data_IF_123401411074
#
_entry.id   IF_123401411074
#
_cell.length_a   1.000
_cell.length_b   1.000
_cell.length_c   1.000
_cell.angle_alpha   90.00
_cell.angle_beta   90.00
_cell.angle_gamma   90.00
#
_symmetry.space_group_name_H-M   'P 1'
#
loop_
_entity.id
_entity.type
_entity.pdbx_description
1 polymer ?
#
# COMPACT_ATOMS: atom_id res chain seq x y z
N UNK A 1 -9.60 -8.82 5.24
CA UNK A 1 -10.96 -8.91 5.65
C UNK A 1 -11.50 -7.53 6.26
N UNK A 2 -12.69 -7.27 5.85
CA UNK A 2 -13.45 -6.14 6.07
C UNK A 2 -14.50 -6.12 7.06
N UNK A 3 -15.73 -7.71 7.17
CA UNK A 3 -16.48 -7.83 8.29
C UNK A 3 -16.49 -9.41 7.83
N UNK A 4 -16.68 -9.69 9.23
CA UNK A 4 -16.90 -11.56 9.25
C UNK A 4 -18.35 -11.94 8.86
N UNK A 5 -19.15 -12.88 8.00
CA UNK A 5 -20.13 -13.23 7.89
C UNK A 5 -20.92 -13.49 9.43
N UNK A 6 -21.86 -12.95 9.36
CA UNK A 6 -22.79 -13.06 10.75
C UNK A 6 -24.62 -13.11 10.18
N UNK A 7 -25.33 -13.43 11.46
CA UNK A 7 -26.34 -13.80 11.42
C UNK A 7 -27.30 -12.47 11.75
N UNK A 8 -27.83 -11.76 11.35
CA UNK A 8 -28.77 -11.08 12.16
C UNK A 8 -30.15 -11.27 13.22
N UNK A 9 -29.91 -11.07 14.47
CA UNK A 9 -30.31 -12.24 14.91
C UNK A 9 -32.31 -12.17 14.85
N UNK A 10 -32.47 -10.72 14.88
CA UNK A 10 -33.89 -10.03 14.80
C UNK A 10 -34.50 -10.47 13.35
N UNK A 11 -34.10 -10.66 12.44
CA UNK A 11 -34.39 -10.86 11.27
C UNK A 11 -33.80 -12.26 10.52
N UNK A 12 -33.35 -12.59 11.34
CA UNK A 12 -32.28 -13.97 10.40
C UNK A 12 -31.74 -13.77 9.43
N UNK A 13 -31.31 -12.95 9.06
CA UNK A 13 -30.57 -12.62 7.77
C UNK A 13 -29.18 -12.76 7.91
N UNK A 14 -28.74 -13.65 6.62
CA UNK A 14 -27.44 -13.41 6.70
C UNK A 14 -26.72 -12.75 5.67
N UNK A 15 -25.63 -12.01 6.76
CA UNK A 15 -24.83 -10.88 6.32
C UNK A 15 -23.46 -11.51 5.54
N UNK A 16 -22.79 -11.54 4.49
CA UNK A 16 -22.15 -12.58 3.98
C UNK A 16 -20.93 -12.14 4.43
N UNK A 17 -19.80 -13.01 4.60
CA UNK A 17 -18.24 -12.50 4.52
C UNK A 17 -17.71 -11.65 3.41
N UNK A 18 -17.34 -10.44 3.84
CA UNK A 18 -16.44 -9.76 3.31
C UNK A 18 -15.18 -9.60 3.60
N UNK A 19 -14.82 -9.69 1.86
CA UNK A 19 -12.80 -9.71 1.77
C UNK A 19 -12.96 -8.79 0.76
N UNK A 20 -12.03 -7.71 0.47
CA UNK A 20 -11.38 -7.09 -0.65
C UNK A 20 -9.67 -8.15 -1.16
N UNK A 21 -9.38 -7.96 -2.00
CA UNK A 21 -8.38 -8.26 -2.80
C UNK A 21 -7.31 -7.10 -2.22
N UNK A 22 -6.38 -6.84 -1.47
CA UNK A 22 -5.28 -6.44 -1.43
C UNK A 22 -4.05 -6.35 -1.70
N UNK A 23 -4.18 -7.70 -2.81
CA UNK A 23 -2.84 -7.79 -3.64
C UNK A 23 -2.62 -7.34 -5.10
N UNK A 24 -3.65 -6.56 -5.54
CA UNK A 24 -4.13 -5.63 -6.77
C UNK A 24 -3.16 -4.38 -6.56
N UNK A 25 -2.58 -3.78 -6.79
CA UNK A 25 -1.61 -2.71 -7.24
C UNK A 25 -2.34 -2.07 -8.05
N UNK A 26 -3.03 -0.39 -7.87
CA UNK A 26 -3.40 0.59 -8.63
C UNK A 26 -2.39 1.69 -8.60
N UNK A 27 -2.38 1.23 -10.53
CA UNK A 27 -1.34 2.23 -11.26
C UNK A 27 -2.13 3.46 -11.70
N UNK A 28 -1.39 4.97 -11.23
CA UNK A 28 -2.08 6.03 -10.73
C UNK A 28 -1.19 7.05 -10.97
N UNK A 29 -1.57 8.39 -10.23
CA UNK A 29 -0.93 9.77 -10.07
C UNK A 29 -1.19 9.98 -8.39
N UNK A 30 -0.50 9.95 -7.38
CA UNK A 30 -0.99 10.28 -6.12
C UNK A 30 -0.67 11.56 -5.81
N UNK A 31 0.26 12.55 -6.49
CA UNK A 31 0.08 13.65 -6.41
C UNK A 31 -1.28 14.53 -6.32
N UNK A 32 -1.72 15.29 -5.47
CA UNK A 32 -3.19 16.19 -5.22
C UNK A 32 -3.16 17.23 -6.03
N UNK A 33 -1.94 18.12 -6.72
CA UNK A 33 -1.79 19.11 -7.84
C UNK A 33 -1.83 18.73 -9.41
N UNK A 34 -1.63 17.32 -9.24
CA UNK A 34 -1.71 16.68 -10.61
C UNK A 34 -3.65 16.64 -11.37
N UNK A 35 -4.00 17.13 -12.37
CA UNK A 35 -5.27 16.58 -12.99
C UNK A 35 -5.62 15.19 -13.09
N UNK A 36 -4.75 14.40 -13.27
CA UNK A 36 -4.85 13.21 -13.07
C UNK A 36 -4.88 12.22 -11.60
N UNK A 37 -4.84 13.28 -10.56
CA UNK A 37 -4.83 12.67 -9.24
C UNK A 37 -5.51 11.35 -8.78
N UNK A 38 -5.45 10.73 -8.26
CA UNK A 38 -5.70 9.43 -7.62
C UNK A 38 -5.19 9.28 -6.15
N UNK A 39 -5.98 9.51 -5.12
CA UNK A 39 -5.58 9.17 -3.84
C UNK A 39 -5.38 7.72 -3.43
N UNK A 40 -5.67 6.74 -4.39
CA UNK A 40 -6.10 5.30 -4.15
C UNK A 40 -5.00 5.05 -5.10
N UNK A 41 -3.99 5.78 -5.65
CA UNK A 41 -2.59 4.69 -6.16
C UNK A 41 -1.68 4.48 -5.28
N UNK A 42 -1.80 3.28 -5.66
CA UNK A 42 -0.08 2.57 -5.31
C UNK A 42 0.79 2.54 -5.58
N UNK A 43 0.75 2.82 -7.36
CA UNK A 43 2.59 2.44 -8.34
C UNK A 43 2.27 3.98 -8.64
N UNK A 44 2.86 4.82 -8.90
CA UNK A 44 3.08 5.66 -10.05
C UNK A 44 4.48 5.92 -10.53
N UNK A 45 4.61 5.46 -11.77
CA UNK A 45 5.86 5.21 -12.64
C UNK A 45 6.37 6.87 -13.29
N UNK A 46 7.37 7.76 -12.81
CA UNK A 46 7.94 8.85 -12.68
C UNK A 46 9.13 8.44 -14.29
N UNK A 47 8.95 8.14 -15.57
CA UNK A 47 9.94 8.78 -16.48
C UNK A 47 11.28 9.35 -16.59
N UNK A 48 10.39 10.55 -16.44
CA UNK A 48 11.03 11.83 -16.17
C UNK A 48 12.04 12.33 -15.56
N UNK A 49 11.41 11.97 -14.52
CA UNK A 49 11.80 12.25 -12.85
C UNK A 49 13.04 10.58 -12.50
N UNK A 50 12.84 9.83 -13.58
CA UNK A 50 13.67 8.43 -13.25
C UNK A 50 13.43 7.77 -11.93
N UNK A 51 12.08 7.65 -11.85
CA UNK A 51 11.78 7.50 -9.89
C UNK A 51 10.26 6.52 -10.55
N UNK A 52 10.56 5.56 -9.72
CA UNK A 52 9.44 4.53 -9.09
C UNK A 52 9.19 4.85 -7.63
N UNK A 53 7.77 5.34 -7.57
CA UNK A 53 7.07 5.53 -6.12
C UNK A 53 6.03 4.23 -5.85
N UNK A 54 5.95 3.54 -4.65
CA UNK A 54 5.15 2.67 -4.71
C UNK A 54 4.60 2.16 -2.98
N UNK A 55 3.37 1.95 -2.58
CA UNK A 55 2.63 2.31 -1.49
C UNK A 55 2.38 0.29 -1.09
N UNK A 56 2.98 0.38 -0.01
CA UNK A 56 2.62 -1.66 0.02
C UNK A 56 1.98 -1.52 1.06
N UNK A 57 1.23 -2.05 1.65
CA UNK A 57 0.15 -2.22 2.97
C UNK A 57 0.78 -3.01 3.68
N UNK A 58 1.03 -2.55 5.23
CA UNK A 58 1.52 -3.36 5.90
C UNK A 58 1.29 -4.72 6.06
N UNK A 59 0.51 -5.13 6.16
CA UNK A 59 -0.56 -6.92 6.56
C UNK A 59 0.61 -7.21 5.28
N UNK A 60 0.51 -7.11 4.00
CA UNK A 60 0.97 -7.81 2.61
C UNK A 60 3.28 -7.82 3.60
N UNK A 61 3.34 -7.28 4.39
CA UNK A 61 5.06 -7.58 4.95
C UNK A 61 4.87 -8.53 6.54
N UNK A 62 3.48 -8.80 6.53
CA UNK A 62 3.47 -9.56 8.06
C UNK A 62 3.50 -8.95 8.93
N UNK A 63 3.86 -7.18 9.11
CA UNK A 63 3.59 -6.47 9.68
C UNK A 63 2.41 -6.08 10.71
N UNK A 64 2.04 -6.14 11.99
CA UNK A 64 0.36 -6.28 12.86
C UNK A 64 0.34 -4.83 13.14
N UNK A 65 1.32 -4.22 13.57
CA UNK A 65 1.42 -3.16 14.28
C UNK A 65 2.54 -2.41 13.86
N UNK A 66 2.72 -1.64 12.63
CA UNK A 66 3.75 -0.64 12.76
C UNK A 66 3.89 0.64 13.34
N UNK A 67 3.41 0.96 13.89
CA UNK A 67 3.59 2.02 15.39
C UNK A 67 4.49 1.77 16.54
N UNK A 68 4.21 0.29 16.82
CA UNK A 68 4.97 -0.05 17.95
C UNK A 68 6.07 -1.65 17.54
N UNK A 69 6.39 -1.72 16.62
CA UNK A 69 6.81 -2.52 15.62
C UNK A 69 6.35 -3.54 16.22
N UNK A 70 5.20 -4.19 15.64
CA UNK A 70 4.87 -5.60 15.99
C UNK A 70 4.93 -6.42 14.57
N UNK A 71 5.42 -7.51 14.83
CA UNK A 71 5.46 -8.61 13.19
C UNK A 71 4.20 -9.77 13.97
N UNK A 72 3.51 -10.39 12.83
CA UNK A 72 2.76 -11.72 13.44
C UNK A 72 4.20 -12.53 12.86
N UNK A 73 4.10 -13.54 14.18
CA UNK A 73 4.89 -14.52 14.59
C UNK A 73 4.53 -16.00 14.47
N UNK A 74 3.56 -16.36 14.48
CA UNK A 74 2.53 -17.30 14.34
C UNK A 74 2.14 -17.98 13.20
N UNK A 75 2.03 -19.33 13.12
CA UNK A 75 1.33 -19.71 11.46
C UNK A 75 -0.12 -19.71 11.66
N UNK A 76 -0.48 -19.40 10.59
CA UNK A 76 -1.90 -18.61 10.24
C UNK A 76 -3.32 -19.19 11.24
N UNK A 77 -2.67 -20.90 11.60
CA UNK A 77 -3.70 -22.16 12.35
C UNK A 77 -3.89 -21.88 13.84
N UNK A 78 -2.93 -21.35 14.16
CA UNK A 78 -2.49 -21.74 16.18
C UNK A 78 -2.96 -20.25 16.67
N UNK A 79 -3.14 -19.14 15.93
CA UNK A 79 -3.92 -18.18 16.48
C UNK A 79 -2.79 -16.93 16.05
N UNK A 80 -3.20 -15.70 16.55
CA UNK A 80 -2.25 -14.17 15.85
C UNK A 80 -1.36 -13.99 17.63
N UNK A 81 -0.33 -14.51 17.45
CA UNK A 81 0.40 -13.95 18.08
C UNK A 81 1.69 -12.94 17.11
N UNK A 82 2.19 -11.99 17.96
CA UNK A 82 2.79 -10.75 17.15
C UNK A 82 4.18 -11.24 17.87
N UNK A 83 5.80 -10.50 17.63
CA UNK A 83 6.53 -10.21 18.10
C UNK A 83 7.02 -8.79 17.68
N UNK A 84 8.04 -8.59 18.70
CA UNK A 84 9.21 -6.79 18.12
C UNK A 84 9.70 -7.71 17.02
N UNK A 85 10.16 -6.00 16.32
CA UNK A 85 11.36 -6.20 15.15
C UNK A 85 12.11 -4.83 14.97
N UNK A 86 13.01 -5.12 14.69
CA UNK A 86 13.88 -3.48 14.66
C UNK A 86 13.98 -2.84 13.31
N UNK A 87 13.92 -3.75 11.91
CA UNK A 87 13.93 -3.34 10.68
C UNK A 87 13.58 -4.33 9.81
N UNK A 88 13.11 -3.82 8.58
CA UNK A 88 12.69 -4.98 7.43
C UNK A 88 13.94 -4.47 6.60
N UNK A 89 14.31 -5.53 6.01
CA UNK A 89 15.35 -5.74 5.00
C UNK A 89 14.70 -5.58 3.39
N UNK A 90 14.57 -4.97 2.51
CA UNK A 90 14.58 -4.20 1.37
C UNK A 90 15.67 -4.41 0.22
N UNK A 91 14.73 -5.89 -0.69
CA UNK A 91 15.69 -5.03 -2.25
C UNK A 91 14.29 -5.25 -3.39
N UNK A 92 14.77 -4.69 -4.60
CA UNK A 92 13.98 -4.43 -5.77
C UNK A 92 14.90 -5.02 -7.07
N UNK A 93 14.30 -5.77 -7.85
CA UNK A 93 14.72 -6.37 -8.91
C UNK A 93 13.88 -6.69 -9.74
N UNK A 94 14.54 -6.31 -10.76
CA UNK A 94 13.58 -6.33 -12.64
C UNK A 94 13.96 -7.34 -13.30
N UNK A 95 13.13 -7.73 -14.11
CA UNK A 95 13.66 -9.19 -14.67
C UNK A 95 13.03 -8.96 -16.31
N UNK A 96 13.24 -9.66 -17.36
CA UNK A 96 12.43 -9.71 -18.75
C UNK A 96 11.20 -10.45 -18.15
N UNK A 97 9.87 -10.42 -18.51
CA UNK A 97 8.88 -11.60 -18.42
C UNK A 97 8.57 -11.71 -19.72
N UNK A 98 8.64 -13.75 -19.44
CA UNK A 98 8.37 -14.53 -20.44
C UNK A 98 7.24 -14.94 -20.73
N UNK A 99 6.11 -14.76 -21.58
CA UNK A 99 4.86 -15.37 -21.91
C UNK A 99 4.76 -16.54 -22.39
N UNK A 100 5.75 -17.14 -22.41
CA UNK A 100 6.15 -18.95 -22.53
C UNK A 100 6.00 -19.73 -21.48
N UNK A 101 6.41 -18.88 -20.30
CA UNK A 101 6.64 -19.04 -18.56
C UNK A 101 5.51 -18.95 -17.90
N UNK A 102 4.46 -18.26 -18.23
CA UNK A 102 3.38 -17.67 -17.30
C UNK A 102 4.07 -16.24 -17.05
N UNK A 103 4.84 -15.44 -17.81
CA UNK A 103 5.21 -14.39 -17.16
C UNK A 103 6.71 -14.35 -16.29
N UNK A 104 6.77 -15.62 -15.92
CA UNK A 104 8.13 -16.01 -15.03
C UNK A 104 9.20 -15.23 -15.76
N UNK A 105 10.41 -14.77 -14.86
CA UNK A 105 11.61 -14.20 -15.91
C UNK A 105 11.97 -15.12 -16.69
N UNK A 106 12.51 -14.38 -17.73
CA UNK A 106 13.38 -15.19 -18.81
C UNK A 106 14.81 -15.19 -18.31
N UNK A 107 15.21 -16.62 -19.04
CA UNK A 107 16.14 -16.91 -18.90
C UNK A 107 17.31 -16.17 -19.95
N UNK A 108 18.33 -15.22 -19.42
CA UNK A 108 19.12 -14.20 -19.86
C UNK A 108 20.75 -14.81 -20.05
N UNK A 109 20.87 -15.57 -19.40
CA UNK A 109 22.11 -16.45 -19.36
C UNK A 109 23.51 -15.80 -18.67
N UNK A 110 22.40 -14.87 -17.82
CA UNK A 110 23.22 -14.83 -16.29
C UNK A 110 23.65 -15.48 -14.99
N UNK A 111 24.23 -15.09 -14.33
CA UNK A 111 23.96 -15.64 -12.96
C UNK A 111 22.78 -15.30 -12.46
N UNK A 112 21.78 -14.53 -12.92
CA UNK A 112 20.04 -14.32 -12.51
C UNK A 112 19.84 -13.91 -13.46
N UNK A 113 18.57 -14.04 -13.18
CA UNK A 113 17.31 -13.55 -14.29
C UNK A 113 17.27 -12.12 -14.69
N UNK A 114 18.00 -11.16 -13.26
CA UNK A 114 17.72 -9.91 -13.17
C UNK A 114 18.20 -9.22 -13.97
N UNK A 115 17.65 -8.13 -14.67
CA UNK A 115 18.22 -7.00 -15.54
C UNK A 115 18.42 -5.95 -14.61
N UNK A 116 17.95 -5.52 -13.99
CA UNK A 116 18.62 -4.50 -12.60
C UNK A 116 17.82 -4.56 -11.46
N UNK A 117 18.38 -4.30 -10.46
CA UNK A 117 18.63 -4.29 -9.01
C UNK A 117 18.91 -2.94 -7.98
N UNK A 118 18.41 -3.18 -6.82
CA UNK A 118 18.52 -2.18 -6.16
C UNK A 118 18.47 -2.72 -4.48
N UNK A 119 19.40 -2.40 -3.77
CA UNK A 119 20.34 -1.98 -3.40
C UNK A 119 21.99 -2.68 -4.41
N UNK A 120 22.85 -2.52 -4.49
CA UNK A 120 24.42 -2.70 -5.25
C UNK A 120 24.21 -4.45 -4.98
N UNK A 121 24.63 -5.08 -5.54
CA UNK A 121 25.02 -6.48 -5.82
C UNK A 121 26.33 -6.79 -5.21
N UNK A 122 26.92 -7.74 -4.60
CA UNK A 122 27.89 -8.23 -4.64
C UNK A 122 28.25 -10.48 -5.49
N UNK A 123 28.12 -9.96 -6.69
CA UNK A 123 28.26 -11.32 -7.69
C UNK A 123 27.07 -11.57 -8.12
N UNK A 124 26.28 -12.45 -7.30
CA UNK A 124 25.08 -13.33 -7.61
C UNK A 124 24.28 -12.71 -6.05
N UNK A 125 24.77 -12.62 -5.05
CA UNK A 125 23.77 -11.96 -4.32
C UNK A 125 23.45 -10.10 -4.32
N UNK A 126 22.36 -10.27 -4.30
CA UNK A 126 21.65 -8.54 -3.76
C UNK A 126 21.82 -8.54 -2.27
N UNK A 127 22.57 -7.51 -1.85
CA UNK A 127 22.37 -6.80 -0.58
C UNK A 127 21.49 -6.39 -0.11
N UNK A 128 20.25 -6.62 0.63
CA UNK A 128 19.11 -5.68 1.14
C UNK A 128 19.08 -4.46 1.79
N UNK A 129 18.64 -3.55 1.28
CA UNK A 129 19.14 -2.46 2.21
C UNK A 129 18.03 -2.67 3.45
N UNK A 130 18.52 -2.19 5.11
CA UNK A 130 18.29 -2.25 5.82
C UNK A 130 17.07 -0.75 6.00
N UNK A 131 15.99 -1.54 6.68
CA UNK A 131 14.47 0.40 6.59
C UNK A 131 14.00 -0.10 8.06
N UNK A 132 14.05 1.31 8.96
CA UNK A 132 13.66 1.20 10.14
C UNK A 132 12.74 2.59 10.20
N UNK A 133 11.90 2.74 11.36
CA UNK A 133 11.74 4.50 11.11
C UNK A 133 11.54 4.47 13.34
N UNK A 134 11.14 5.18 13.42
CA UNK A 134 10.46 5.71 14.63
C UNK A 134 9.39 5.21 15.48
N UNK A 135 8.95 4.58 16.80
CA UNK A 135 7.74 4.27 17.07
C UNK A 135 6.82 5.54 17.36
N UNK A 136 5.89 5.64 16.56
CA UNK A 136 4.27 6.60 16.83
C UNK A 136 3.75 6.34 17.70
N UNK A 137 2.89 7.11 18.24
CA UNK A 137 1.67 7.17 18.93
C UNK A 137 0.76 7.79 18.16
N UNK A 138 0.80 8.91 17.07
CA UNK A 138 0.26 9.01 16.16
C UNK A 138 1.33 9.69 14.14
N UNK A 139 0.60 8.83 13.59
CA UNK A 139 1.37 9.04 12.72
C UNK A 139 1.57 10.70 11.70
N UNK A 140 2.81 10.57 11.35
CA UNK A 140 2.65 12.12 10.75
C UNK A 140 1.36 12.08 9.18
N UNK A 141 1.10 13.73 9.37
CA UNK A 141 -0.42 13.83 8.45
C UNK A 141 -0.49 15.53 7.76
N UNK A 142 -0.54 15.51 6.98
CA UNK A 142 -0.41 16.78 6.38
C UNK A 142 -1.92 16.98 5.77
N UNK A 143 -2.75 18.23 6.21
CA UNK A 143 -3.96 18.60 6.17
C UNK A 143 -4.08 19.10 4.78
N UNK A 144 -4.82 18.94 4.17
CA UNK A 144 -4.99 19.62 3.02
C UNK A 144 -6.93 19.69 2.38
N UNK A 145 -7.04 21.07 2.00
CA UNK A 145 -8.98 20.67 1.83
C UNK A 145 -8.79 19.92 0.82
N UNK A 146 -9.67 19.28 0.74
CA UNK A 146 -10.82 18.36 -0.05
C UNK A 146 -11.21 19.37 -1.17
N UNK A 147 -11.12 18.40 -2.73
CA UNK A 147 -11.57 18.99 -3.61
C UNK A 147 -12.94 19.88 -3.69
N UNK A 148 -13.94 19.04 -2.75
CA UNK A 148 -15.51 19.60 -2.31
C UNK A 148 -15.67 20.21 -1.49
N UNK A 149 -14.39 21.20 -0.84
CA UNK A 149 -14.27 21.85 0.31
C UNK A 149 -14.62 23.43 -0.14
N UNK A 150 -14.66 23.52 -1.88
CA UNK A 150 -15.46 25.17 -2.51
C UNK A 150 -16.78 24.92 -2.56
N UNK A 151 -16.94 23.65 -2.81
CA UNK A 151 -18.69 23.26 -2.89
C UNK A 151 -19.54 23.65 -1.95
N UNK A 152 -18.94 22.92 -0.71
CA UNK A 152 -19.37 23.29 0.41
C UNK A 152 -19.42 24.53 0.86
N UNK A 153 -18.46 25.06 0.84
CA UNK A 153 -18.17 26.70 1.56
C UNK A 153 -18.76 27.57 0.17
N UNK A 154 -18.84 27.53 -0.94
CA UNK A 154 -19.97 28.06 -1.46
C UNK A 154 -21.59 28.27 -1.18
N UNK A 155 -22.02 26.92 -1.23
CA UNK A 155 -23.40 26.82 -0.72
C UNK A 155 -23.10 27.10 0.77
N UNK A 156 -22.76 26.93 2.04
CA UNK A 156 -22.96 27.68 2.99
C UNK A 156 -23.01 29.35 2.88
N UNK A 157 -22.01 29.37 2.64
CA UNK A 157 -21.78 31.03 2.16
C UNK A 157 -23.53 31.57 1.39
N UNK A 158 -24.02 30.91 0.67
CA UNK A 158 -25.36 31.63 0.08
C UNK A 158 -26.19 31.35 0.70
N UNK A 159 -26.84 29.87 1.56
CA UNK A 159 -27.28 29.80 2.90
C UNK A 159 -27.79 30.76 3.45
N UNK A 160 -26.72 30.94 4.14
CA UNK A 160 -26.68 32.12 5.00
C UNK A 160 -27.27 33.58 5.08
N UNK A 161 -26.75 33.88 3.40
CA UNK A 161 -27.13 35.13 2.46
C UNK A 161 -29.14 35.01 2.32
N UNK A 162 -29.35 33.82 2.53
CA UNK A 162 -31.05 33.55 2.44
C UNK A 162 -31.90 33.80 3.76
N UNK A 163 -31.09 33.14 4.99
CA UNK A 163 -32.33 33.36 6.24
C UNK A 163 -31.79 34.68 6.70
N UNK A 164 -31.24 35.50 6.04
CA UNK A 164 -30.94 37.05 6.32
C UNK A 164 -31.85 38.05 5.50
N UNK A 165 -33.03 37.64 4.69
CA UNK A 165 -33.79 37.99 3.46
C UNK A 165 -34.85 38.01 4.19
#
# INVERSE_FOLDING_TARGET
>A
MINRGYTVPATGEEVPFEAVETGKLRYGNGNPESEAYDSLTDVHVDAAGNRIEGRIPWILLNIADPSTKRRIATDWSEGLSTVAFDYLTVSVGTFVPDAARDGRAADIGGSTNLTDHLPERDGSVVRPAEYTWDPWDRPAYEERLKQSYHILRDQYRSADLTDQA
#
